data_IF_637262951247
#
_entry.id   IF_637262951247
#
_cell.length_a   1.000
_cell.length_b   1.000
_cell.length_c   1.000
_cell.angle_alpha   90.00
_cell.angle_beta   90.00
_cell.angle_gamma   90.00
#
_symmetry.space_group_name_H-M   'P 1'
#
loop_
_entity.id
_entity.type
_entity.pdbx_description
1 polymer ?
#
# COMPACT_ATOMS: atom_id res chain seq x y z
N UNK A 1 -12.09 -29.60 20.57
CA UNK A 1 -13.23 -28.40 19.70
C UNK A 1 -13.25 -26.92 20.91
N UNK A 2 -13.08 -27.40 22.75
CA UNK A 2 -12.67 -26.31 23.28
C UNK A 2 -11.79 -24.92 22.73
N UNK A 3 -10.43 -25.36 22.61
CA UNK A 3 -9.82 -24.38 21.80
C UNK A 3 -9.49 -23.87 20.68
N UNK A 4 -10.84 -24.11 19.61
CA UNK A 4 -10.64 -23.54 18.71
C UNK A 4 -12.21 -21.91 19.03
N UNK A 5 -12.89 -22.29 19.27
CA UNK A 5 -14.19 -21.69 20.13
C UNK A 5 -13.61 -20.48 21.01
N UNK A 6 -12.59 -20.86 21.77
CA UNK A 6 -11.82 -20.01 22.63
C UNK A 6 -10.98 -18.89 21.73
N UNK A 7 -10.44 -19.28 20.74
CA UNK A 7 -9.54 -18.62 20.10
C UNK A 7 -9.98 -17.56 19.16
N UNK A 8 -11.32 -18.20 19.01
CA UNK A 8 -12.12 -17.10 17.84
C UNK A 8 -12.74 -16.20 18.96
N UNK A 9 -12.73 -16.26 20.14
CA UNK A 9 -13.62 -15.29 20.69
C UNK A 9 -12.22 -14.35 21.11
N UNK A 10 -11.25 -14.64 21.72
CA UNK A 10 -10.36 -13.71 21.67
C UNK A 10 -10.25 -13.07 20.97
N UNK A 11 -9.64 -13.75 19.09
CA UNK A 11 -9.29 -12.74 17.89
C UNK A 11 -10.79 -11.87 17.98
N UNK A 12 -12.31 -12.03 17.99
CA UNK A 12 -13.17 -11.12 17.88
C UNK A 12 -12.61 -10.34 18.63
N UNK A 13 -12.90 -10.09 19.91
CA UNK A 13 -12.31 -9.25 21.31
C UNK A 13 -11.08 -8.73 20.61
N UNK A 14 -10.19 -9.14 20.39
CA UNK A 14 -8.93 -7.79 19.53
C UNK A 14 -10.09 -7.35 18.41
N UNK A 15 -10.61 -7.81 17.37
CA UNK A 15 -10.67 -6.95 16.21
C UNK A 15 -12.11 -5.94 17.06
N UNK A 16 -12.49 -5.87 18.15
CA UNK A 16 -14.07 -5.09 18.26
C UNK A 16 -14.06 -4.29 19.38
N UNK A 17 -12.90 -4.63 20.46
CA UNK A 17 -12.56 -3.82 21.79
C UNK A 17 -11.75 -3.88 22.47
N UNK A 18 -10.15 -4.28 21.90
CA UNK A 18 -9.22 -3.58 22.26
C UNK A 18 -8.56 -5.43 22.63
N UNK A 19 -6.93 -5.06 23.13
CA UNK A 19 -6.10 -6.54 23.47
C UNK A 19 -6.16 -6.31 25.05
N UNK A 20 -6.98 -6.99 25.93
CA UNK A 20 -6.67 -6.90 27.30
C UNK A 20 -5.68 -7.99 28.20
N UNK A 21 -5.07 -7.62 29.13
CA UNK A 21 -3.49 -8.03 29.37
C UNK A 21 -4.62 -9.92 30.07
N UNK A 22 -5.70 -9.90 30.32
CA UNK A 22 -6.18 -11.49 30.33
C UNK A 22 -5.71 -11.88 28.77
N UNK A 23 -6.18 -11.08 27.79
CA UNK A 23 -6.17 -11.91 26.55
C UNK A 23 -4.92 -12.57 26.03
N UNK A 24 -3.78 -11.47 26.77
CA UNK A 24 -2.45 -11.43 26.24
C UNK A 24 -1.74 -13.24 26.92
N UNK A 25 -2.38 -13.36 27.94
CA UNK A 25 -2.13 -14.52 29.10
C UNK A 25 -2.54 -15.69 28.56
N UNK A 26 -4.18 -15.51 27.50
CA UNK A 26 -4.84 -16.80 26.93
C UNK A 26 -4.16 -16.84 25.98
N UNK A 27 -3.53 -16.18 25.08
CA UNK A 27 -3.03 -16.13 23.28
C UNK A 27 -1.47 -16.40 24.23
N UNK A 28 -0.88 -16.42 24.91
CA UNK A 28 0.64 -17.11 25.46
C UNK A 28 0.45 -18.40 26.00
N UNK A 29 -0.53 -18.95 26.71
CA UNK A 29 -1.16 -20.00 26.83
C UNK A 29 -1.29 -20.88 25.67
N UNK A 30 -2.26 -20.40 24.93
CA UNK A 30 -2.54 -21.17 23.72
C UNK A 30 -1.41 -21.66 22.58
N UNK A 31 -0.73 -20.69 22.35
CA UNK A 31 0.49 -20.97 21.55
C UNK A 31 1.57 -21.57 21.96
N UNK A 32 1.93 -21.27 23.46
CA UNK A 32 2.37 -22.44 24.19
C UNK A 32 2.53 -23.82 24.28
N UNK A 33 1.09 -24.20 23.98
CA UNK A 33 0.13 -25.40 24.11
C UNK A 33 0.16 -26.13 22.67
N UNK A 34 0.31 -25.37 21.82
CA UNK A 34 -0.22 -26.20 20.70
C UNK A 34 1.09 -26.78 19.46
N UNK A 35 1.77 -26.25 19.39
CA UNK A 35 3.25 -27.08 18.55
C UNK A 35 3.72 -28.23 19.18
N UNK A 36 3.71 -28.85 19.54
CA UNK A 36 4.74 -30.22 19.05
C UNK A 36 4.43 -30.80 17.80
N UNK A 37 4.27 -30.46 16.57
CA UNK A 37 3.75 -31.44 15.57
C UNK A 37 5.12 -30.82 14.62
N UNK A 38 5.97 -31.88 14.25
CA UNK A 38 7.23 -32.05 13.85
C UNK A 38 6.91 -32.34 12.12
N UNK A 39 7.08 -31.87 11.39
CA UNK A 39 6.42 -31.67 10.13
C UNK A 39 7.71 -31.48 9.41
N UNK A 40 8.86 -32.47 8.61
CA UNK A 40 9.94 -32.87 8.02
C UNK A 40 10.30 -32.83 6.40
N UNK A 41 10.10 -32.10 5.80
CA UNK A 41 9.94 -32.00 4.41
C UNK A 41 11.35 -31.83 3.35
N UNK A 42 11.53 -32.88 3.00
CA UNK A 42 13.05 -32.52 1.98
C UNK A 42 14.47 -33.03 2.34
N UNK A 43 14.95 -34.27 1.90
CA UNK A 43 15.61 -34.91 0.76
C UNK A 43 17.04 -34.04 0.20
N UNK A 44 18.14 -33.76 1.62
CA UNK A 44 19.02 -33.48 0.22
C UNK A 44 20.23 -34.17 1.31
N UNK A 45 20.99 -35.19 0.63
CA UNK A 45 21.98 -35.93 0.91
C UNK A 45 22.99 -34.92 1.12
N UNK A 46 23.71 -34.90 2.32
CA UNK A 46 25.26 -34.06 2.50
C UNK A 46 26.14 -34.93 2.54
N UNK A 47 27.24 -35.00 1.72
CA UNK A 47 28.57 -35.68 1.79
C UNK A 47 29.44 -35.38 3.11
N UNK A 48 29.80 -36.13 4.03
CA UNK A 48 30.93 -36.40 5.28
C UNK A 48 31.75 -36.70 4.90
N UNK A 49 32.77 -35.23 4.65
CA UNK A 49 34.22 -35.54 4.41
C UNK A 49 34.93 -35.03 5.71
N UNK A 50 35.23 -36.02 7.12
CA UNK A 50 36.10 -35.53 8.39
C UNK A 50 36.32 -34.01 8.64
N UNK A 51 36.14 -34.04 9.83
CA UNK A 51 36.65 -33.39 10.65
C UNK A 51 36.24 -32.15 11.48
N UNK A 52 35.09 -31.34 10.55
CA UNK A 52 34.10 -30.42 11.40
C UNK A 52 32.78 -30.35 11.68
N UNK A 53 32.81 -29.38 12.85
CA UNK A 53 31.07 -29.88 13.64
C UNK A 53 30.32 -29.33 12.42
N UNK A 54 29.19 -30.06 12.21
CA UNK A 54 28.07 -30.29 11.03
C UNK A 54 26.88 -29.62 12.19
N UNK A 55 26.91 -27.69 12.11
CA UNK A 55 25.63 -27.59 12.57
C UNK A 55 24.07 -27.95 11.81
N UNK A 56 23.41 -29.04 11.71
CA UNK A 56 22.48 -29.43 10.71
C UNK A 56 21.21 -29.18 12.01
N UNK A 57 20.02 -28.25 11.66
CA UNK A 57 18.76 -28.60 12.96
C UNK A 57 18.71 -27.65 13.18
N UNK A 58 19.06 -25.89 13.38
CA UNK A 58 19.09 -25.05 13.55
C UNK A 58 17.27 -24.86 13.22
N UNK A 59 16.57 -25.00 14.94
CA UNK A 59 15.21 -24.81 14.78
C UNK A 59 15.25 -23.32 14.87
N UNK A 60 14.65 -22.66 14.44
CA UNK A 60 14.30 -20.86 14.38
C UNK A 60 13.17 -21.29 15.53
N UNK A 61 13.69 -21.13 16.57
CA UNK A 61 12.07 -21.51 17.71
C UNK A 61 11.87 -19.57 17.54
N UNK A 62 10.93 -19.44 17.25
CA UNK A 62 10.14 -17.98 17.31
C UNK A 62 9.35 -18.18 18.58
N UNK A 63 10.44 -17.11 19.33
CA UNK A 63 9.66 -16.84 21.15
C UNK A 63 8.84 -15.73 20.23
N UNK A 64 7.43 -16.28 20.79
CA UNK A 64 6.02 -15.56 20.73
C UNK A 64 6.12 -14.25 22.55
N UNK A 65 7.17 -13.61 21.90
CA UNK A 65 7.89 -12.18 23.34
C UNK A 65 6.50 -11.63 23.13
N UNK A 66 6.64 -10.47 24.26
CA UNK A 66 5.54 -9.52 24.00
C UNK A 66 5.48 -8.91 22.93
N UNK A 67 6.80 -8.19 22.17
CA UNK A 67 7.09 -7.82 21.24
C UNK A 67 6.03 -8.30 19.47
N UNK A 68 6.55 -9.75 19.48
CA UNK A 68 6.03 -10.72 18.58
C UNK A 68 4.15 -10.41 18.99
N UNK A 69 4.16 -10.74 19.98
CA UNK A 69 2.31 -10.56 20.44
C UNK A 69 1.29 -9.12 20.04
N UNK A 70 2.20 -8.25 20.38
CA UNK A 70 1.89 -7.08 20.35
C UNK A 70 1.58 -6.64 18.75
N UNK A 71 3.00 -7.21 17.66
CA UNK A 71 2.80 -6.81 16.64
C UNK A 71 1.91 -7.75 15.83
N UNK A 72 1.40 -8.39 16.15
CA UNK A 72 0.58 -9.72 16.00
C UNK A 72 -0.69 -9.28 15.76
N UNK A 73 -1.08 -8.57 17.24
CA UNK A 73 -2.14 -7.83 17.78
C UNK A 73 -2.71 -6.48 16.59
N UNK A 74 -1.12 -6.12 16.91
CA UNK A 74 -1.74 -4.92 15.76
C UNK A 74 -1.96 -4.94 14.41
N UNK A 75 -1.37 -6.33 14.10
CA UNK A 75 -1.83 -6.56 12.42
C UNK A 75 -2.95 -7.27 12.61
N UNK A 76 -3.68 -7.75 13.45
CA UNK A 76 -5.41 -8.08 13.46
C UNK A 76 -6.08 -6.60 14.18
N UNK A 77 -5.68 -6.34 14.88
CA UNK A 77 -5.96 -4.74 15.09
C UNK A 77 -6.19 -3.68 14.10
N UNK A 78 -5.09 -3.31 13.11
CA UNK A 78 -4.71 -2.18 12.54
C UNK A 78 -4.72 -2.34 10.99
N UNK A 79 -4.71 -3.72 10.98
CA UNK A 79 -4.28 -3.89 8.89
C UNK A 79 -2.68 -4.27 9.25
N UNK A 80 -2.27 -4.58 8.05
CA UNK A 80 -0.81 -5.28 8.08
C UNK A 80 0.18 -4.31 7.72
N UNK A 81 1.46 -3.60 8.21
CA UNK A 81 2.32 -3.23 7.77
C UNK A 81 2.60 -2.82 6.42
N UNK A 82 1.99 -3.91 5.33
CA UNK A 82 2.09 -4.02 3.99
C UNK A 82 0.88 -3.45 3.73
N UNK A 83 0.25 -2.91 3.92
CA UNK A 83 -0.47 -1.77 3.23
C UNK A 83 0.10 -0.71 2.70
N UNK A 84 0.85 -0.38 3.38
CA UNK A 84 1.61 1.07 2.51
C UNK A 84 2.83 0.84 1.80
N UNK A 85 3.22 -0.51 1.91
CA UNK A 85 3.95 -1.48 0.50
C UNK A 85 3.18 -1.48 -0.44
N UNK A 86 1.79 -2.37 -0.08
CA UNK A 86 1.11 -2.98 -1.28
C UNK A 86 0.56 -1.32 -1.98
N UNK A 87 0.47 -0.11 -1.53
CA UNK A 87 0.19 0.96 -2.10
C UNK A 87 1.15 1.63 -2.63
N UNK A 88 2.48 1.57 -2.34
CA UNK A 88 3.59 2.03 -2.86
C UNK A 88 3.84 1.15 -4.31
N UNK A 89 3.81 -0.40 -4.27
CA UNK A 89 3.82 -0.87 -5.43
C UNK A 89 2.29 -0.88 -6.35
N UNK A 90 1.37 -0.57 -5.95
CA UNK A 90 -0.06 -0.18 -6.81
C UNK A 90 0.32 1.20 -7.17
N UNK A 91 0.73 2.26 -6.61
CA UNK A 91 1.38 3.37 -7.44
C UNK A 91 2.19 2.89 -8.58
N UNK A 92 3.63 2.74 -8.14
CA UNK A 92 4.09 2.45 -9.56
C UNK A 92 3.96 1.04 -10.59
N UNK A 93 2.70 0.63 -10.30
CA UNK A 93 2.39 0.34 -11.31
C UNK A 93 0.39 1.03 -11.90
N UNK A 94 0.66 2.14 -11.60
CA UNK A 94 -0.44 2.57 -11.95
C UNK A 94 -0.63 3.72 -13.33
N UNK A 95 -1.36 3.00 -14.03
CA UNK A 95 -1.39 3.29 -15.63
C UNK A 95 -2.89 3.97 -15.49
N UNK A 96 -3.40 5.30 -16.20
CA UNK A 96 -4.57 5.62 -16.57
C UNK A 96 -4.19 6.06 -18.10
N UNK A 97 -5.46 5.28 -19.10
CA UNK A 97 -5.55 4.99 -20.79
C UNK A 97 -6.96 5.65 -20.51
N UNK A 98 -7.00 6.89 -21.18
CA UNK A 98 -8.20 6.67 -21.62
C UNK A 98 -8.66 8.14 -22.46
N UNK A 99 -10.23 8.24 -23.19
CA UNK A 99 -10.40 9.65 -23.89
C UNK A 99 -11.36 10.45 -23.61
N UNK A 100 -11.44 11.65 -23.91
CA UNK A 100 -12.79 12.12 -23.18
C UNK A 100 -13.03 13.50 -24.18
N UNK A 101 -14.30 13.87 -23.98
CA UNK A 101 -14.66 15.07 -24.93
C UNK A 101 -15.37 14.73 -25.90
N UNK A 102 -15.79 15.65 -27.19
CA UNK A 102 -16.83 15.63 -28.01
C UNK A 102 -16.30 15.74 -29.08
N UNK A 103 -15.99 14.59 -30.15
CA UNK A 103 -15.42 14.39 -31.29
C UNK A 103 -16.26 15.52 -32.37
N UNK A 104 -17.25 15.70 -32.01
CA UNK A 104 -18.17 16.72 -33.22
C UNK A 104 -18.12 17.95 -32.50
N UNK A 105 -17.66 18.52 -31.25
CA UNK A 105 -17.46 19.88 -30.78
C UNK A 105 -16.28 20.60 -31.32
N UNK A 106 -15.46 19.46 -31.58
CA UNK A 106 -13.62 19.50 -32.02
C UNK A 106 -12.87 19.56 -31.27
N UNK A 107 -13.26 19.31 -29.79
CA UNK A 107 -12.28 19.23 -28.13
C UNK A 107 -12.53 17.48 -27.81
N UNK A 108 -11.17 16.86 -28.33
CA UNK A 108 -11.34 15.62 -27.80
C UNK A 108 -9.62 15.42 -27.18
N UNK A 109 -9.67 14.52 -26.45
CA UNK A 109 -8.41 14.47 -25.87
C UNK A 109 -8.03 13.13 -25.62
N UNK A 110 -6.95 12.31 -25.84
CA UNK A 110 -6.33 11.29 -25.65
C UNK A 110 -5.29 11.65 -24.72
N UNK A 111 -5.60 10.57 -23.62
CA UNK A 111 -4.14 10.65 -22.48
C UNK A 111 -4.25 8.87 -21.71
N UNK A 112 -2.93 8.93 -21.72
CA UNK A 112 -1.88 8.18 -21.35
C UNK A 112 -1.08 8.59 -20.37
N UNK A 113 -1.50 7.94 -18.83
CA UNK A 113 -0.61 8.92 -17.50
C UNK A 113 0.46 7.37 -17.02
N UNK A 114 1.11 7.57 -16.07
CA UNK A 114 1.97 7.15 -15.37
C UNK A 114 2.47 7.28 -14.63
N UNK A 115 2.58 6.80 -12.73
CA UNK A 115 3.63 6.95 -12.07
C UNK A 115 4.53 6.16 -12.20
N UNK A 116 5.77 6.78 -11.90
CA UNK A 116 7.11 6.34 -11.45
C UNK A 116 7.44 7.09 -9.94
N UNK A 117 8.54 6.40 -9.78
CA UNK A 117 9.65 6.31 -8.92
C UNK A 117 9.06 6.86 -7.42
N UNK A 118 7.62 5.88 -6.95
CA UNK A 118 6.90 6.21 -6.06
C UNK A 118 7.45 5.38 -5.06
N UNK A 119 8.28 6.37 -3.87
CA UNK A 119 8.79 5.79 -2.38
C UNK A 119 7.91 6.97 -1.44
N UNK A 120 8.21 5.68 -0.59
CA UNK A 120 7.90 6.48 0.89
C UNK A 120 9.08 7.24 1.98
N UNK A 121 9.13 8.48 2.06
CA UNK A 121 9.84 9.85 2.43
C UNK A 121 10.28 10.26 3.83
N UNK A 122 8.70 9.60 4.41
CA UNK A 122 8.56 9.60 5.78
C UNK A 122 7.60 9.09 6.49
N UNK A 123 7.87 8.36 7.46
CA UNK A 123 6.92 7.47 8.27
C UNK A 123 6.98 7.58 10.16
N UNK A 124 6.10 8.00 10.52
CA UNK A 124 5.72 8.61 11.94
C UNK A 124 4.87 7.87 12.66
N UNK A 125 4.93 7.45 13.23
CA UNK A 125 3.84 6.44 14.97
C UNK A 125 3.49 7.05 15.82
N UNK A 126 2.64 7.01 16.26
CA UNK A 126 2.35 7.40 17.86
C UNK A 126 0.72 7.26 18.13
N UNK A 127 1.17 7.06 19.20
CA UNK A 127 -0.37 6.79 20.02
C UNK A 127 -0.79 8.63 20.80
N UNK A 128 -1.98 8.82 20.74
CA UNK A 128 -2.62 9.59 21.16
C UNK A 128 -3.69 9.39 21.81
N UNK A 129 -3.69 9.28 23.06
CA UNK A 129 -5.04 8.33 24.39
C UNK A 129 -4.98 6.95 23.74
N UNK A 130 -6.48 6.71 23.25
CA UNK A 130 -6.25 5.42 22.96
C UNK A 130 -6.39 5.29 21.33
N UNK A 131 -5.94 5.99 20.88
CA UNK A 131 -5.72 6.29 19.30
C UNK A 131 -3.98 5.65 19.01
N UNK A 132 -4.15 4.54 17.67
CA UNK A 132 -2.77 4.66 17.55
C UNK A 132 -2.84 5.28 15.92
N UNK A 133 -2.10 6.13 15.93
CA UNK A 133 -1.93 7.19 14.63
C UNK A 133 -0.59 6.49 13.56
N UNK A 134 -0.68 6.66 12.31
CA UNK A 134 0.23 6.52 12.01
C UNK A 134 0.41 7.37 10.59
N UNK A 135 1.00 7.88 10.55
CA UNK A 135 1.13 8.88 8.92
C UNK A 135 2.51 8.61 8.69
N UNK A 136 2.18 8.75 6.67
CA UNK A 136 3.13 8.33 5.97
C UNK A 136 3.11 9.67 5.02
N UNK A 137 4.40 9.86 4.52
CA UNK A 137 4.34 10.82 3.08
C UNK A 137 4.82 9.94 2.29
N UNK A 138 4.51 9.34 1.22
CA UNK A 138 4.94 9.31 -0.22
C UNK A 138 5.26 10.02 -1.06
N UNK A 139 6.36 10.53 -1.91
CA UNK A 139 6.71 10.95 -2.87
C UNK A 139 6.64 10.35 -4.07
N UNK A 140 6.46 11.12 -5.17
CA UNK A 140 6.81 10.10 -6.56
C UNK A 140 7.00 11.01 -7.76
N UNK A 141 6.92 10.72 -9.15
CA UNK A 141 6.96 11.31 -10.15
C UNK A 141 5.79 10.52 -11.49
N UNK A 142 4.84 11.69 -12.11
CA UNK A 142 4.34 11.47 -13.16
C UNK A 142 4.33 12.02 -14.55
N UNK A 143 4.30 10.97 -15.82
CA UNK A 143 4.52 11.60 -16.81
C UNK A 143 3.42 11.10 -17.69
N UNK A 144 3.52 12.14 -18.96
CA UNK A 144 2.24 11.98 -19.51
C UNK A 144 2.30 11.78 -21.33
N UNK A 145 1.52 11.22 -21.80
CA UNK A 145 1.47 11.86 -23.15
C UNK A 145 -0.08 12.58 -23.69
N UNK A 146 -0.32 13.36 -23.65
CA UNK A 146 -1.75 14.39 -24.03
C UNK A 146 -1.71 14.72 -25.28
N UNK A 147 -2.83 14.21 -26.11
CA UNK A 147 -3.24 14.90 -27.12
C UNK A 147 -4.25 15.49 -27.48
N UNK A 148 -4.18 16.37 -28.09
CA UNK A 148 -5.81 17.25 -28.65
C UNK A 148 -5.70 17.21 -29.70
N UNK A 149 -6.95 16.59 -30.17
CA UNK A 149 -7.36 16.73 -31.87
C UNK A 149 -8.17 18.15 -31.69
N UNK A 150 -7.67 18.52 -32.80
CA UNK A 150 -8.42 20.01 -33.51
C UNK A 150 -8.90 19.46 -34.64
N UNK A 151 -10.03 20.25 -35.08
CA UNK A 151 -10.87 20.59 -36.19
C UNK A 151 -10.27 21.78 -37.04
N UNK A 152 -9.18 21.72 -37.92
CA UNK A 152 -8.73 22.80 -39.21
C UNK A 152 -9.09 22.47 -40.14
N UNK A 153 -9.80 23.58 -40.15
CA UNK A 153 -10.51 23.70 -42.10
C UNK A 153 -11.04 22.66 -42.27
N UNK A 154 -12.01 21.36 -41.49
CA UNK A 154 -12.51 20.26 -41.95
C UNK A 154 -11.53 18.83 -42.06
N UNK A 155 -9.93 19.44 -41.70
CA UNK A 155 -9.04 18.20 -41.46
C UNK A 155 -8.98 18.38 -39.95
N UNK A 156 -9.01 16.91 -39.20
CA UNK A 156 -8.60 16.39 -37.92
C UNK A 156 -6.97 16.18 -37.69
N UNK A 157 -6.51 16.94 -37.22
CA UNK A 157 -5.06 17.22 -36.53
C UNK A 157 -4.90 16.61 -35.33
N UNK A 158 -4.15 15.84 -35.23
CA UNK A 158 -3.72 15.36 -33.78
C UNK A 158 -2.40 16.13 -32.99
N UNK A 159 -2.83 16.88 -32.35
CA UNK A 159 -1.24 18.16 -31.35
C UNK A 159 -1.07 17.84 -30.31
N UNK A 160 0.20 17.45 -29.79
CA UNK A 160 0.69 16.72 -28.45
C UNK A 160 0.39 18.58 -28.27
N UNK A 161 -0.68 18.11 -27.13
CA UNK A 161 -1.27 19.23 -26.11
C UNK A 161 -0.17 20.16 -25.69
N UNK A 162 0.25 21.48 -25.76
CA UNK A 162 0.83 22.21 -24.81
C UNK A 162 2.26 22.18 -25.93
N UNK A 163 2.92 23.63 -25.51
CA UNK A 163 4.18 23.87 -26.01
C UNK A 163 5.38 22.86 -25.85
N UNK A 164 5.69 22.49 -26.79
CA UNK A 164 6.73 21.83 -26.80
C UNK A 164 6.96 20.52 -25.80
N UNK A 165 6.36 19.97 -24.93
CA UNK A 165 6.74 19.34 -23.33
C UNK A 165 5.92 18.52 -22.97
N UNK A 166 5.93 16.77 -22.81
CA UNK A 166 5.06 16.12 -22.50
C UNK A 166 4.82 16.53 -21.27
N UNK A 167 3.73 16.75 -20.85
CA UNK A 167 3.32 16.79 -19.37
C UNK A 167 4.01 16.06 -18.35
N UNK A 168 4.45 16.72 -16.95
CA UNK A 168 5.24 15.52 -16.04
C UNK A 168 5.27 16.65 -15.22
N UNK A 169 5.26 15.75 -13.94
CA UNK A 169 5.79 16.24 -12.56
C UNK A 169 6.13 15.42 -11.23
N UNK A 170 6.05 16.40 -10.22
CA UNK A 170 6.07 15.78 -9.38
C UNK A 170 4.78 15.34 -8.52
N UNK A 171 4.47 14.60 -7.75
CA UNK A 171 3.55 14.59 -6.43
C UNK A 171 3.53 13.67 -5.06
N UNK A 172 3.26 14.55 -4.36
CA UNK A 172 3.05 14.37 -2.88
C UNK A 172 2.03 14.12 -1.97
N UNK A 173 1.57 12.40 -1.37
CA UNK A 173 0.73 11.90 -1.14
C UNK A 173 1.07 11.66 0.51
N UNK A 174 0.04 12.12 1.26
CA UNK A 174 -0.02 12.20 2.97
C UNK A 174 -1.01 11.67 3.28
N UNK A 175 -0.72 10.43 3.90
CA UNK A 175 -1.79 9.77 4.48
C UNK A 175 -1.75 9.75 5.87
N UNK A 176 -2.94 9.93 7.04
CA UNK A 176 -2.72 9.24 8.10
C UNK A 176 -4.35 8.03 8.12
N UNK A 177 -2.99 6.93 9.01
CA UNK A 177 -4.19 6.18 9.71
C UNK A 177 -4.78 6.51 11.35
N UNK A 178 -5.71 5.74 11.53
CA UNK A 178 -6.37 5.84 12.77
C UNK A 178 -6.56 4.66 12.96
N UNK A 179 -6.25 4.02 14.06
CA UNK A 179 -6.71 2.80 14.46
C UNK A 179 -6.96 1.93 13.17
N UNK A 180 -5.97 1.60 11.96
CA UNK A 180 -6.10 1.04 11.42
C UNK A 180 -7.07 1.65 9.92
N UNK A 181 -7.23 2.54 9.86
CA UNK A 181 -8.21 3.00 8.98
C UNK A 181 -7.71 4.50 8.72
N UNK A 182 -8.01 4.60 6.83
CA UNK A 182 -7.04 5.36 6.36
C UNK A 182 -8.61 6.93 6.70
N UNK A 183 -8.14 7.94 7.71
CA UNK A 183 -8.99 9.32 8.17
C UNK A 183 -8.22 10.01 7.29
N UNK A 184 -7.40 10.30 6.80
CA UNK A 184 -7.07 11.78 6.05
C UNK A 184 -5.84 11.02 5.35
N UNK A 185 -6.48 11.53 3.81
CA UNK A 185 -5.58 11.70 2.89
C UNK A 185 -5.41 13.23 1.75
N UNK A 186 -4.48 13.26 1.59
CA UNK A 186 -3.92 14.61 1.03
C UNK A 186 -2.96 14.46 -0.08
N UNK A 187 -3.53 14.46 -1.40
CA UNK A 187 -2.89 14.40 -2.52
C UNK A 187 -2.35 15.84 -3.18
N UNK A 188 -1.26 16.20 -3.27
CA UNK A 188 -0.44 17.29 -3.88
C UNK A 188 -0.03 16.64 -5.59
N UNK A 189 -0.61 17.86 -6.35
CA UNK A 189 0.30 17.22 -7.65
C UNK A 189 0.41 18.59 -7.89
N UNK A 190 1.94 18.54 -8.98
CA UNK A 190 2.56 19.80 -9.07
C UNK A 190 1.80 20.70 -10.22
N UNK A 191 1.40 21.73 -10.31
CA UNK A 191 0.78 22.28 -11.63
C UNK A 191 1.74 23.37 -12.03
N UNK A 192 1.78 23.74 -12.77
CA UNK A 192 2.62 25.04 -13.99
C UNK A 192 1.64 25.85 -14.96
N UNK A 193 2.47 26.52 -15.06
CA UNK A 193 1.74 27.43 -15.86
C UNK A 193 1.50 27.42 -17.36
N UNK A 194 1.06 25.47 -17.42
CA UNK A 194 0.69 25.15 -18.88
C UNK A 194 -0.89 24.39 -18.88
N UNK A 195 -1.82 24.59 -19.92
CA UNK A 195 -2.95 23.77 -19.46
C UNK A 195 -3.28 22.71 -19.58
N UNK A 196 -2.25 22.03 -20.69
CA UNK A 196 -1.82 20.71 -20.82
C UNK A 196 -1.50 19.86 -19.35
N UNK A 197 -0.32 20.35 -19.12
CA UNK A 197 0.56 20.14 -18.00
C UNK A 197 -0.97 20.14 -15.98
N UNK A 198 -1.59 21.17 -16.23
CA UNK A 198 -2.81 21.41 -15.48
C UNK A 198 -4.00 20.22 -15.58
N UNK A 199 -4.19 20.11 -17.01
CA UNK A 199 -5.00 18.94 -17.26
C UNK A 199 -4.59 17.35 -16.37
N UNK A 200 -3.40 17.28 -16.89
CA UNK A 200 -2.40 16.18 -16.78
C UNK A 200 -2.27 15.74 -15.17
N UNK A 201 -2.16 16.82 -14.42
CA UNK A 201 -2.07 17.00 -12.71
C UNK A 201 -3.09 16.91 -12.58
N UNK A 202 -4.75 16.75 -12.78
CA UNK A 202 -5.62 17.06 -12.46
C UNK A 202 -5.97 14.94 -12.37
N UNK A 203 -5.74 15.12 -13.74
CA UNK A 203 -6.12 13.09 -14.21
C UNK A 203 -5.16 12.41 -13.12
N UNK A 204 -4.02 12.70 -12.80
CA UNK A 204 -2.95 12.05 -12.31
C UNK A 204 -4.03 12.21 -10.72
N UNK A 205 -4.28 13.03 -10.07
CA UNK A 205 -4.66 13.38 -8.91
C UNK A 205 -5.53 12.34 -8.45
N UNK A 206 -7.16 12.36 -9.44
CA UNK A 206 -7.63 11.15 -9.69
C UNK A 206 -7.13 9.82 -10.02
N UNK A 207 -6.13 9.58 -10.73
CA UNK A 207 -5.54 8.43 -10.68
C UNK A 207 -5.09 7.93 -9.53
N UNK A 208 -4.19 8.70 -8.62
CA UNK A 208 -3.92 7.94 -7.14
C UNK A 208 -4.79 7.91 -6.29
N UNK A 209 -6.09 9.38 -6.06
CA UNK A 209 -7.07 8.75 -5.38
C UNK A 209 -8.00 7.37 -5.56
N UNK A 210 -8.11 7.10 -6.72
CA UNK A 210 -8.57 5.80 -7.04
C UNK A 210 -8.13 4.50 -6.64
N UNK A 211 -6.34 4.70 -6.73
CA UNK A 211 -5.79 3.86 -6.34
C UNK A 211 -5.33 3.18 -4.43
N UNK A 212 -5.84 4.54 -4.22
CA UNK A 212 -5.59 4.81 -2.66
C UNK A 212 -7.13 4.14 -2.19
N UNK A 213 -8.53 4.75 -2.73
CA UNK A 213 -9.59 3.83 -2.96
C UNK A 213 -9.19 2.30 -2.51
N UNK A 214 -8.93 1.37 -3.37
CA UNK A 214 -8.58 0.45 -3.56
C UNK A 214 -7.47 -0.31 -3.07
N UNK A 215 -6.69 0.18 -2.30
CA UNK A 215 -5.57 -0.18 -0.63
C UNK A 215 -5.85 -0.14 0.32
N UNK A 216 -6.46 0.94 0.62
CA UNK A 216 -7.26 1.53 2.44
C UNK A 216 -8.04 1.65 2.27
N UNK A 217 -8.92 0.72 3.46
CA UNK A 217 -9.58 1.07 4.07
C UNK A 217 -10.26 2.59 4.31
N UNK A 218 -11.21 3.35 3.61
CA UNK A 218 -11.31 4.59 3.88
C UNK A 218 -12.74 4.96 4.93
N UNK A 219 -12.66 5.66 5.64
CA UNK A 219 -14.01 5.65 6.57
C UNK A 219 -14.99 6.75 6.28
#
# INVERSE_FOLDING_TARGET
MENSDHLSTILQRIATEGLSDSDKDALRKLFNEGSHQTVQVGKYNVSVSEGKEIHIGDRIYYSWNDEALSALVRMIQFGDPDEVHLLVTKLNNARLKDEEGDRKTGSFYTYDIWLEDVSLEDSQDFTEGDRYIQQYTLTGKWDSRVYKEINLAGFRVDTPWGHKKKPNGQFTLKVEIVNGRATHIKVHVAHYDDSANNYAGDQTRELIQSKIKEVLRIV
#
